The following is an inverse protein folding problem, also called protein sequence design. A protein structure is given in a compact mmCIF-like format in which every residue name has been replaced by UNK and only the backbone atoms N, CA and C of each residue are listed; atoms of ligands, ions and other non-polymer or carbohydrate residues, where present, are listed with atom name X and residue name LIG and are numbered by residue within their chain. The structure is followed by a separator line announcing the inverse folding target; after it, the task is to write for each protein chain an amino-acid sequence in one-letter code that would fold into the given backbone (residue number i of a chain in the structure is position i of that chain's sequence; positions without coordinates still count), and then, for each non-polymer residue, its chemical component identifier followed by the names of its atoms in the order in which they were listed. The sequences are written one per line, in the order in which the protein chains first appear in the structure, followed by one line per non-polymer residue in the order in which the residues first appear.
data_IF_414592151362
#
_entry.id   IF_414592151362
#
_cell.length_a   1.000
_cell.length_b   1.000
_cell.length_c   1.000
_cell.angle_alpha   90.00
_cell.angle_beta   90.00
_cell.angle_gamma   90.00
#
_symmetry.space_group_name_H-M   'P 1'
#
loop_
_entity.id
_entity.type
_entity.pdbx_description
1 polymer ?
#
# COMPACT_ATOMS: atom_id res chain seq x y z
N UNK A 1 -67.15 -15.69 10.38
CA UNK A 1 -65.81 -15.32 9.92
C UNK A 1 -64.92 -15.38 11.00
N UNK A 2 -63.88 -16.31 11.97
CA UNK A 2 -62.77 -16.39 12.14
C UNK A 2 -61.98 -15.97 11.37
N UNK A 3 -60.45 -14.72 11.62
CA UNK A 3 -59.90 -15.15 13.30
C UNK A 3 -58.41 -15.90 12.66
N UNK A 4 -57.65 -15.48 13.13
CA UNK A 4 -56.11 -15.53 12.96
C UNK A 4 -55.49 -16.72 13.99
N UNK A 5 -54.25 -16.70 13.26
CA UNK A 5 -52.77 -17.13 14.20
C UNK A 5 -52.68 -18.59 14.36
N UNK A 6 -51.61 -18.45 13.85
CA UNK A 6 -50.51 -19.97 13.67
C UNK A 6 -49.65 -20.80 14.55
N UNK A 7 -49.98 -21.97 14.58
CA UNK A 7 -48.85 -23.14 14.84
C UNK A 7 -48.47 -23.04 16.01
N UNK A 8 -48.44 -24.29 16.98
CA UNK A 8 -48.14 -24.45 18.78
C UNK A 8 -46.82 -25.50 18.59
N UNK A 9 -46.34 -25.58 19.37
CA UNK A 9 -45.19 -26.19 20.03
C UNK A 9 -45.42 -27.46 20.72
N UNK A 10 -44.26 -28.35 20.33
CA UNK A 10 -44.06 -29.37 21.05
C UNK A 10 -42.68 -29.61 20.00
N UNK A 11 -41.39 -30.44 21.08
CA UNK A 11 -41.44 -31.43 22.16
C UNK A 11 -40.17 -31.69 23.02
N UNK A 12 -40.28 -31.67 24.61
CA UNK A 12 -38.91 -32.96 25.00
C UNK A 12 -37.92 -32.33 25.13
N UNK A 13 -37.29 -31.85 26.40
CA UNK A 13 -35.90 -32.56 26.89
C UNK A 13 -35.74 -33.86 27.64
N UNK A 14 -34.92 -34.40 27.68
CA UNK A 14 -34.42 -35.20 28.99
C UNK A 14 -32.93 -35.25 29.67
N UNK A 15 -33.11 -35.50 31.30
CA UNK A 15 -32.31 -35.28 31.75
C UNK A 15 -30.79 -36.18 31.53
N UNK A 16 -29.51 -35.93 32.01
CA UNK A 16 -28.92 -36.73 32.54
C UNK A 16 -27.90 -35.93 33.46
N UNK A 17 -28.01 -36.21 34.68
CA UNK A 17 -26.85 -35.69 35.79
C UNK A 17 -25.83 -36.64 36.20
N UNK A 18 -24.74 -36.41 36.20
CA UNK A 18 -23.56 -37.32 37.23
C UNK A 18 -22.34 -36.34 37.50
N UNK A 19 -22.17 -36.31 38.54
CA UNK A 19 -21.01 -35.45 39.69
C UNK A 19 -20.22 -36.66 40.36
N UNK A 20 -19.08 -36.57 39.81
CA UNK A 20 -18.15 -37.67 40.45
C UNK A 20 -16.82 -36.43 40.88
N UNK A 21 -16.61 -36.06 41.87
CA UNK A 21 -14.95 -35.45 41.97
C UNK A 21 -14.24 -36.53 41.64
N UNK A 22 -12.90 -36.37 42.20
CA UNK A 22 -11.39 -36.91 42.16
C UNK A 22 -10.42 -36.13 42.21
N UNK A 23 -9.41 -35.90 42.67
CA UNK A 23 -7.97 -36.26 43.22
C UNK A 23 -7.42 -35.16 42.06
N UNK A 24 -6.60 -34.10 42.51
CA UNK A 24 -4.97 -33.63 41.91
C UNK A 24 -3.69 -35.00 42.13
N UNK A 25 -3.32 -34.82 41.14
CA UNK A 25 -1.53 -35.09 40.82
C UNK A 25 -1.20 -34.68 40.32
N UNK A 26 0.15 -34.15 41.06
CA UNK A 26 1.21 -33.14 40.99
C UNK A 26 2.15 -34.04 39.77
N UNK A 27 1.88 -33.91 38.40
CA UNK A 27 3.03 -33.96 37.46
C UNK A 27 3.92 -32.92 38.00
N UNK A 28 5.31 -33.34 38.74
CA UNK A 28 6.71 -33.26 38.43
C UNK A 28 7.45 -33.81 36.65
N UNK A 29 6.81 -33.06 36.01
CA UNK A 29 7.66 -33.40 34.66
C UNK A 29 9.15 -32.88 35.02
N UNK A 30 10.05 -33.05 35.61
CA UNK A 30 11.66 -32.21 35.36
C UNK A 30 11.56 -32.39 33.54
N UNK A 31 12.06 -31.56 33.29
CA UNK A 31 12.08 -31.71 31.55
C UNK A 31 13.39 -30.44 31.82
N UNK A 32 14.23 -31.38 32.19
CA UNK A 32 15.89 -30.74 31.35
C UNK A 32 16.17 -30.72 30.06
N UNK A 33 15.80 -29.53 29.42
CA UNK A 33 16.04 -29.96 27.98
C UNK A 33 16.48 -28.67 27.31
N UNK A 34 17.76 -27.93 27.16
CA UNK A 34 18.76 -27.09 26.24
C UNK A 34 17.32 -25.97 26.02
N UNK A 35 17.68 -24.82 26.46
CA UNK A 35 17.33 -23.94 25.73
C UNK A 35 18.28 -23.44 24.68
N UNK A 36 17.85 -24.20 23.21
CA UNK A 36 17.77 -23.57 21.84
C UNK A 36 16.76 -22.12 21.62
N UNK A 37 17.19 -21.33 21.97
CA UNK A 37 16.69 -20.14 21.22
C UNK A 37 16.74 -20.47 20.35
N UNK A 38 15.55 -20.49 19.75
CA UNK A 38 15.45 -20.19 18.37
C UNK A 38 14.65 -19.14 18.35
N UNK A 39 15.32 -18.19 18.49
CA UNK A 39 15.22 -17.02 17.73
C UNK A 39 14.58 -17.10 16.77
N UNK A 40 13.14 -17.58 16.43
CA UNK A 40 12.64 -17.13 15.31
C UNK A 40 11.67 -15.48 15.53
N UNK A 41 12.80 -15.05 14.57
CA UNK A 41 12.46 -13.58 14.11
C UNK A 41 11.04 -13.94 13.74
N UNK A 42 10.15 -13.11 14.28
CA UNK A 42 9.04 -12.60 13.59
C UNK A 42 9.25 -11.35 12.84
N UNK A 43 9.06 -12.19 11.07
CA UNK A 43 9.75 -10.73 11.06
C UNK A 43 8.51 -9.46 10.95
N UNK A 44 8.77 -8.25 11.58
CA UNK A 44 7.99 -7.44 11.95
C UNK A 44 7.46 -6.72 10.50
N UNK A 45 6.10 -6.82 10.72
CA UNK A 45 4.86 -6.05 9.69
C UNK A 45 5.75 -5.09 9.26
N UNK A 46 6.37 -4.81 7.59
CA UNK A 46 6.38 -3.80 7.15
C UNK A 46 5.58 -2.78 7.60
N UNK A 47 5.57 -1.42 7.74
CA UNK A 47 4.74 -0.89 7.87
C UNK A 47 4.15 0.04 6.80
N UNK A 48 3.07 -0.24 6.32
CA UNK A 48 2.79 0.16 4.41
C UNK A 48 2.19 1.93 4.62
N UNK A 49 1.50 2.36 6.03
CA UNK A 49 0.87 3.48 6.44
C UNK A 49 1.90 4.57 6.09
N UNK A 50 3.33 4.66 5.56
CA UNK A 50 4.13 5.54 5.06
C UNK A 50 3.83 5.84 3.86
N UNK A 51 3.20 4.94 3.09
CA UNK A 51 2.84 5.05 1.63
C UNK A 51 1.22 5.80 1.65
N UNK A 52 0.42 5.93 2.78
CA UNK A 52 -0.58 6.43 2.76
C UNK A 52 -0.46 8.14 2.30
N UNK A 53 -1.55 8.44 1.06
CA UNK A 53 -0.61 9.98 0.50
C UNK A 53 -0.94 10.15 -0.85
N UNK A 54 -0.80 11.46 -1.45
CA UNK A 54 -1.14 11.51 -3.10
C UNK A 54 0.40 12.00 -3.42
N UNK A 55 0.46 11.84 -4.54
CA UNK A 55 1.66 12.11 -5.28
C UNK A 55 1.96 12.57 -7.05
N UNK A 56 2.87 13.13 -6.86
CA UNK A 56 3.35 13.81 -8.01
C UNK A 56 4.67 13.62 -8.66
N UNK A 57 5.21 13.82 -9.88
CA UNK A 57 6.70 13.39 -10.40
C UNK A 57 7.22 15.27 -10.29
N UNK A 58 6.58 15.85 -9.91
CA UNK A 58 7.05 17.60 -9.71
C UNK A 58 6.30 18.43 -8.32
N UNK A 59 6.94 18.67 -7.61
CA UNK A 59 6.29 19.59 -6.55
C UNK A 59 5.48 20.34 -7.12
N UNK A 60 5.36 21.48 -8.45
CA UNK A 60 4.16 22.27 -8.67
C UNK A 60 3.28 22.12 -9.21
N UNK A 61 3.31 20.74 -9.58
CA UNK A 61 1.95 19.76 -10.29
C UNK A 61 0.75 19.29 -9.21
N UNK A 62 0.03 19.33 -9.64
CA UNK A 62 -1.21 18.64 -8.47
C UNK A 62 -0.69 17.08 -8.95
N UNK A 63 -1.77 16.56 -7.38
CA UNK A 63 -1.54 15.32 -7.47
C UNK A 63 -2.49 14.34 -8.56
N UNK A 64 -1.21 13.19 -8.86
CA UNK A 64 -1.47 12.38 -9.92
C UNK A 64 -1.73 10.80 -9.63
N UNK A 65 -0.99 10.66 -8.38
CA UNK A 65 -1.24 9.14 -7.94
C UNK A 65 -1.90 9.44 -6.84
N UNK A 66 -2.89 8.37 -6.03
CA UNK A 66 -3.39 8.51 -5.10
C UNK A 66 -2.98 7.20 -4.04
N UNK A 67 -2.63 7.05 -3.04
CA UNK A 67 -2.31 5.54 -2.56
C UNK A 67 -2.89 5.95 -1.39
N UNK A 68 -4.02 4.73 -0.73
CA UNK A 68 -4.59 4.60 0.22
C UNK A 68 -5.13 3.38 0.79
N UNK A 69 -5.88 3.01 2.24
CA UNK A 69 -6.24 1.98 2.13
C UNK A 69 -7.19 1.84 2.42
N UNK A 70 -8.37 0.66 1.64
CA UNK A 70 -9.79 0.70 0.92
C UNK A 70 -9.84 -1.08 1.50
N UNK A 71 -11.25 -1.22 2.41
CA UNK A 71 -11.48 -2.85 3.01
C UNK A 71 -9.95 -3.65 3.16
N UNK A 72 -9.48 -2.66 4.10
CA UNK A 72 -8.46 -3.45 4.32
C UNK A 72 -6.97 -3.55 3.51
N UNK A 73 -6.99 -3.58 2.09
CA UNK A 73 -6.15 -3.58 1.41
C UNK A 73 -5.78 -2.27 0.87
N UNK A 74 -3.96 -2.17 0.68
CA UNK A 74 -3.81 -0.96 0.13
C UNK A 74 -4.22 -1.21 -1.83
N UNK A 75 -4.53 0.39 -1.47
CA UNK A 75 -4.80 0.61 -3.06
C UNK A 75 -4.49 1.87 -4.01
N UNK A 76 -3.59 1.66 -4.97
CA UNK A 76 -3.22 3.08 -5.80
C UNK A 76 -4.76 3.45 -6.95
N UNK A 77 -4.83 4.24 -6.78
CA UNK A 77 -5.72 5.73 -7.83
C UNK A 77 -4.82 6.43 -8.26
N UNK A 78 -5.28 6.25 -9.43
CA UNK A 78 -4.99 7.52 -10.75
C UNK A 78 -6.05 8.44 -11.18
N UNK A 79 -5.37 9.63 -11.03
CA UNK A 79 -6.36 10.92 -11.30
C UNK A 79 -6.73 11.10 -12.45
N UNK A 80 -7.53 11.21 -13.07
CA UNK A 80 -8.48 11.27 -14.44
C UNK A 80 -8.77 12.36 -14.86
N UNK A 81 -8.88 12.49 -16.21
CA UNK A 81 -8.76 14.01 -16.54
C UNK A 81 -10.14 14.27 -15.89
N UNK A 82 -10.25 16.31 -16.49
CA UNK A 82 -11.69 16.59 -16.69
C UNK A 82 -13.07 15.76 -17.37
N UNK A 83 -12.72 15.05 -18.27
CA UNK A 83 -13.90 14.47 -19.63
C UNK A 83 -14.05 13.23 -18.58
N UNK A 84 -13.51 12.46 -17.65
CA UNK A 84 -13.81 11.23 -16.73
C UNK A 84 -15.23 11.10 -15.80
N UNK A 85 -15.65 12.46 -15.58
CA UNK A 85 -16.51 12.56 -14.54
C UNK A 85 -16.33 11.85 -13.33
N UNK A 86 -15.63 11.51 -12.81
CA UNK A 86 -14.87 10.75 -11.60
C UNK A 86 -13.31 11.83 -11.67
N UNK A 87 -12.67 12.14 -10.11
CA UNK A 87 -11.34 12.48 -10.01
C UNK A 87 -10.29 11.07 -9.71
N UNK A 88 -10.28 10.36 -9.45
CA UNK A 88 -9.82 8.82 -9.20
C UNK A 88 -10.45 8.18 -9.71
N UNK A 89 -9.68 6.97 -10.68
CA UNK A 89 -10.06 5.76 -11.17
C UNK A 89 -10.43 5.05 -9.92
N UNK A 90 -10.31 3.21 -10.93
CA UNK A 90 -10.59 2.10 -10.13
C UNK A 90 -9.06 1.90 -9.11
N UNK A 91 -9.73 1.52 -7.67
CA UNK A 91 -8.75 1.50 -6.98
C UNK A 91 -8.05 0.04 -7.32
N UNK A 92 -6.57 -0.15 -7.84
CA UNK A 92 -5.93 -1.20 -8.52
C UNK A 92 -4.97 -1.40 -6.71
N UNK A 93 -5.02 -2.67 -6.70
CA UNK A 93 -4.34 -3.58 -5.20
C UNK A 93 -3.08 -3.11 -5.89
N UNK A 94 -2.32 -2.74 -4.37
CA UNK A 94 -0.42 -2.91 -4.02
C UNK A 94 -0.14 -3.96 -3.20
N UNK A 95 1.07 -4.50 -3.31
CA UNK A 95 1.65 -5.71 -2.57
C UNK A 95 2.79 -5.63 -2.67
N UNK A 96 3.50 -5.74 -1.36
CA UNK A 96 4.36 -5.44 -0.42
C UNK A 96 5.71 -5.95 -1.76
N UNK A 97 7.05 -5.38 -1.62
CA UNK A 97 7.73 -6.09 -2.45
C UNK A 97 8.77 -6.65 -1.38
N UNK A 98 9.84 -7.51 -1.77
CA UNK A 98 10.93 -8.10 -0.91
C UNK A 98 11.96 -7.14 -1.42
N UNK A 99 12.85 -7.11 -0.15
CA UNK A 99 14.00 -6.11 0.29
C UNK A 99 15.14 -7.10 -0.81
N UNK A 100 15.05 -8.49 -1.46
CA UNK A 100 15.87 -8.88 -2.18
C UNK A 100 15.29 -8.50 -4.15
N UNK A 101 14.10 -7.59 -4.22
CA UNK A 101 14.03 -7.58 -5.23
C UNK A 101 13.91 -6.04 -5.87
N UNK A 102 14.04 -5.13 -4.37
CA UNK A 102 14.38 -4.01 -4.81
C UNK A 102 15.69 -3.31 -5.56
N UNK A 103 16.66 -4.16 -6.16
CA UNK A 103 17.56 -3.70 -7.19
C UNK A 103 17.11 -3.99 -8.90
N UNK A 104 15.75 -4.29 -9.01
CA UNK A 104 15.05 -4.37 -10.44
C UNK A 104 14.59 -3.62 -10.73
N UNK A 105 14.10 -2.36 -9.82
CA UNK A 105 13.27 -1.70 -9.73
C UNK A 105 13.97 -0.30 -9.73
N UNK A 106 14.37 0.16 -8.32
CA UNK A 106 16.05 1.30 -8.02
C UNK A 106 17.51 0.84 -8.51
N UNK A 107 17.88 1.45 -8.51
CA UNK A 107 19.70 1.80 -8.38
C UNK A 107 20.18 2.40 -6.90
N UNK A 108 19.42 1.39 -5.85
CA UNK A 108 19.99 1.84 -4.74
C UNK A 108 20.09 0.63 -3.88
N UNK A 109 20.87 0.84 -2.77
CA UNK A 109 21.48 0.02 -2.02
C UNK A 109 20.22 -0.46 -0.95
N UNK A 110 19.46 -1.64 -1.22
CA UNK A 110 18.04 -2.17 -0.49
C UNK A 110 18.15 -1.86 0.94
N UNK A 111 19.33 -1.83 1.54
CA UNK A 111 19.67 -1.44 3.31
C UNK A 111 19.38 -0.10 3.61
N UNK A 112 19.58 0.89 2.58
CA UNK A 112 18.77 1.97 2.62
C UNK A 112 16.88 2.48 2.70
N UNK A 113 16.39 0.79 2.09
CA UNK A 113 14.95 1.42 2.24
C UNK A 113 13.91 0.86 3.00
N UNK A 114 13.36 1.32 3.46
CA UNK A 114 12.54 1.38 4.61
C UNK A 114 11.38 0.09 3.83
N UNK A 115 10.57 0.85 3.19
CA UNK A 115 9.37 -0.45 2.38
C UNK A 115 9.64 -0.30 0.81
N UNK A 116 9.19 -1.43 -0.01
CA UNK A 116 8.29 -0.63 -1.35
C UNK A 116 7.38 -1.38 -1.83
N UNK A 117 6.04 -1.01 -2.16
CA UNK A 117 4.78 -1.78 -2.68
C UNK A 117 4.51 -1.38 -4.16
N UNK A 118 3.87 -2.29 -4.73
CA UNK A 118 3.98 -1.90 -5.87
C UNK A 118 2.88 -3.06 -6.59
N UNK A 119 1.93 -2.47 -7.95
CA UNK A 119 1.32 -3.08 -8.46
C UNK A 119 1.76 -4.71 -8.41
N UNK A 120 1.16 -5.62 -8.58
CA UNK A 120 1.00 -6.73 -9.41
C UNK A 120 1.65 -7.41 -10.71
N UNK A 121 1.24 -6.44 -11.67
CA UNK A 121 1.87 -6.52 -13.06
C UNK A 121 3.10 -5.58 -13.25
N UNK A 122 3.89 -4.66 -11.89
CA UNK A 122 4.96 -4.04 -11.71
C UNK A 122 4.59 -2.48 -12.39
N UNK A 123 3.98 -2.47 -13.64
CA UNK A 123 3.65 -0.89 -13.95
C UNK A 123 3.97 -0.36 -13.03
N UNK A 124 3.67 0.41 -12.05
CA UNK A 124 3.90 1.28 -10.69
C UNK A 124 4.78 0.27 -10.16
N UNK A 125 6.01 0.89 -9.04
CA UNK A 125 6.58 0.53 -7.99
C UNK A 125 6.60 1.48 -6.91
N UNK A 126 6.56 1.80 -5.63
CA UNK A 126 6.64 2.54 -5.02
C UNK A 126 8.05 2.50 -4.11
N UNK A 127 9.32 3.16 -3.83
CA UNK A 127 9.75 2.71 -2.84
C UNK A 127 10.31 4.22 -1.48
N UNK A 128 9.76 4.11 -0.32
CA UNK A 128 10.46 4.99 0.84
C UNK A 128 11.91 4.53 0.94
N UNK A 129 12.45 5.52 1.28
CA UNK A 129 13.92 5.64 1.49
C UNK A 129 13.85 6.09 2.91
N UNK A 130 14.79 5.51 3.41
CA UNK A 130 15.72 6.26 4.96
C UNK A 130 15.67 7.76 5.14
N UNK A 131 15.24 8.81 5.92
CA UNK A 131 15.47 10.26 5.67
C UNK A 131 16.94 10.49 5.60
N UNK A 132 17.67 9.51 6.46
CA UNK A 132 19.07 9.65 6.51
C UNK A 132 19.91 9.42 5.32
N UNK A 133 19.44 8.78 4.59
CA UNK A 133 19.64 8.49 3.11
C UNK A 133 19.34 9.39 1.63
N UNK A 134 18.17 10.26 2.26
CA UNK A 134 17.59 10.85 1.15
C UNK A 134 18.13 12.34 1.50
N UNK A 135 18.89 12.47 2.57
CA UNK A 135 19.08 14.09 2.90
C UNK A 135 20.94 14.08 2.45
N UNK A 136 21.31 12.57 2.20
CA UNK A 136 22.95 12.70 1.69
C UNK A 136 23.33 12.24 0.29
N UNK A 137 22.11 12.25 -0.38
CA UNK A 137 22.26 11.59 -1.87
C UNK A 137 21.64 12.91 -2.52
N UNK A 138 22.46 13.54 -3.39
CA UNK A 138 22.20 14.78 -4.30
C UNK A 138 21.33 14.43 -5.19
N UNK A 139 20.99 13.30 -5.60
CA UNK A 139 19.99 13.01 -6.67
C UNK A 139 19.01 12.21 -5.97
N UNK A 140 18.74 12.42 -4.74
CA UNK A 140 17.10 12.22 -4.22
C UNK A 140 16.89 13.85 -3.36
N UNK A 141 16.22 14.54 -3.79
CA UNK A 141 15.31 15.13 -3.44
C UNK A 141 13.79 14.89 -2.94
N UNK A 142 13.50 13.69 -2.64
CA UNK A 142 12.28 13.27 -1.63
C UNK A 142 12.87 12.00 -1.09
N UNK A 143 12.24 11.72 0.10
CA UNK A 143 12.57 10.02 0.79
C UNK A 143 11.74 9.17 -0.41
N UNK A 144 10.47 9.34 -1.69
CA UNK A 144 9.45 8.81 -2.24
C UNK A 144 10.69 8.14 -3.68
N UNK A 145 10.49 7.04 -3.90
CA UNK A 145 10.74 7.05 -5.54
C UNK A 145 9.64 6.03 -6.41
N UNK A 146 9.37 6.51 -7.45
CA UNK A 146 8.43 5.58 -8.36
C UNK A 146 9.52 4.61 -9.43
N UNK A 147 9.09 3.83 -9.90
CA UNK A 147 9.37 3.56 -11.34
C UNK A 147 8.31 3.09 -11.72
N UNK A 148 8.28 3.27 -12.88
CA UNK A 148 7.11 3.84 -13.99
C UNK A 148 7.67 3.45 -15.46
N UNK A 149 6.83 2.62 -16.23
CA UNK A 149 7.25 2.36 -17.51
C UNK A 149 9.07 2.36 -17.58
N UNK A 150 9.60 1.35 -16.56
CA UNK A 150 10.47 1.06 -16.95
C UNK A 150 11.27 2.31 -16.49
N UNK A 151 11.33 3.47 -15.70
CA UNK A 151 11.84 4.57 -15.41
C UNK A 151 12.15 5.07 -13.98
N UNK A 152 12.87 4.73 -13.47
CA UNK A 152 12.90 5.13 -12.06
C UNK A 152 12.93 6.72 -11.70
N UNK A 153 12.22 7.33 -11.09
CA UNK A 153 12.21 8.82 -10.74
C UNK A 153 11.78 8.96 -9.01
N UNK A 154 12.56 10.49 -8.48
CA UNK A 154 11.73 10.85 -7.57
C UNK A 154 10.94 11.52 -7.65
N UNK A 155 9.60 11.16 -6.83
CA UNK A 155 8.26 11.52 -6.34
C UNK A 155 7.61 12.46 -5.67
N UNK A 156 7.07 13.17 -5.41
CA UNK A 156 6.81 14.14 -4.19
C UNK A 156 5.38 14.14 -3.69
N UNK A 157 5.29 13.59 -2.07
CA UNK A 157 3.87 12.98 -1.52
C UNK A 157 3.55 15.04 -1.58
N UNK A 158 2.40 15.12 -2.10
CA UNK A 158 1.79 15.93 -1.64
C UNK A 158 0.41 16.31 -1.62
N UNK A 159 -0.24 17.33 -1.37
CA UNK A 159 -1.75 17.11 -0.75
C UNK A 159 -2.84 16.69 -1.54
N UNK A 160 -3.78 15.96 -1.41
CA UNK A 160 -4.33 15.22 -2.11
C UNK A 160 -5.72 16.44 -2.11
N UNK A 161 -5.57 16.47 -3.31
CA UNK A 161 -7.23 17.21 -4.33
C UNK A 161 -7.99 16.78 -4.55
N UNK A 162 -9.23 16.36 -4.31
CA UNK A 162 -10.31 16.19 -4.88
C UNK A 162 -11.27 16.96 -5.88
N UNK A 163 -10.08 17.69 -6.59
CA UNK A 163 -10.57 18.64 -7.66
C UNK A 163 -10.12 18.17 -8.81
N UNK A 164 -11.09 17.89 -9.85
CA UNK A 164 -10.75 17.19 -11.59
C UNK A 164 -9.94 18.68 -11.77
N UNK A 165 -8.81 18.43 -12.16
CA UNK A 165 -7.59 19.44 -12.59
C UNK A 165 -7.06 18.89 -14.16
N UNK A 166 -7.27 19.78 -15.21
CA UNK A 166 -7.45 19.35 -16.60
C UNK A 166 -5.74 18.69 -16.47
N UNK A 167 -5.41 17.69 -16.37
CA UNK A 167 -3.75 16.98 -16.17
C UNK A 167 -3.09 17.27 -17.93
N UNK A 168 -4.25 17.33 -18.69
CA UNK A 168 -3.91 16.89 -19.81
C UNK A 168 -4.20 17.96 -20.85
N UNK A 169 -4.42 19.01 -20.03
CA UNK A 169 -4.05 20.44 -20.65
C UNK A 169 -2.79 20.64 -21.11
N UNK A 170 -2.69 20.65 -22.50
CA UNK A 170 -1.26 20.42 -23.25
C UNK A 170 -0.34 21.12 -23.05
N UNK A 171 0.45 20.39 -22.12
CA UNK A 171 2.47 21.16 -21.66
C UNK A 171 2.86 21.25 -22.68
N UNK A 172 2.63 22.00 -24.20
CA UNK A 172 3.02 22.08 -25.22
C UNK A 172 2.40 23.22 -26.28
N UNK A 173 1.34 23.86 -25.69
CA UNK A 173 1.04 25.01 -26.49
C UNK A 173 1.79 25.97 -26.86
N UNK A 174 2.34 26.44 -25.76
CA UNK A 174 3.41 27.43 -25.78
C UNK A 174 4.93 27.29 -26.54
N UNK A 175 5.19 26.17 -27.23
CA UNK A 175 6.18 25.92 -28.30
C UNK A 175 5.87 27.11 -29.84
N UNK A 176 5.99 27.88 -29.55
CA UNK A 176 6.35 28.84 -31.02
C UNK A 176 7.84 28.21 -31.07
N UNK A 177 7.58 27.27 -31.95
CA UNK A 177 8.74 26.84 -33.24
C UNK A 177 9.16 27.91 -33.95
N UNK A 178 9.93 29.36 -33.61
CA UNK A 178 10.22 30.63 -35.06
C UNK A 178 11.25 29.64 -35.77
N UNK A 179 10.64 28.84 -36.84
CA UNK A 179 11.35 28.58 -37.51
C UNK A 179 12.44 29.86 -38.17
N UNK A 180 13.55 29.53 -38.02
CA UNK A 180 14.82 30.04 -38.04
C UNK A 180 14.89 30.23 -39.86
N UNK A 181 14.70 31.16 -40.09
CA UNK A 181 14.62 31.81 -42.22
C UNK A 181 16.02 31.02 -42.47
N UNK A 182 16.62 29.93 -42.72
CA UNK A 182 17.24 29.49 -43.75
C UNK A 182 17.20 30.04 -45.18
N UNK A 183 17.82 31.48 -44.87
CA UNK A 183 18.27 32.35 -46.15
C UNK A 183 19.80 32.30 -46.23
N UNK A 184 20.22 31.25 -46.45
CA UNK A 184 22.14 31.44 -46.95
C UNK A 184 21.83 31.40 -48.93
#
# INVERSE_FOLDING_TARGET
MMSLCTNVVSNRLTYLTVSLAVSSMLFLTACNDSNVQTETQVAEAVDLSIFEGCYTVSNDEPAQIKVSQQDGAWVMQMKEPASAKRVWDNPEPLEVIENSDVSKFFSIDPNNVDAVIGRPDRVLVLAHVKSAYANIDPLLDSEYLSYIYRGANTIYRVECDDVNTDILANPHVDIIVDNVNESV
#
